data_IF_069306702547
#
_entry.id   IF_069306702547
#
_cell.length_a   1.000
_cell.length_b   1.000
_cell.length_c   1.000
_cell.angle_alpha   90.00
_cell.angle_beta   90.00
_cell.angle_gamma   90.00
#
_symmetry.space_group_name_H-M   'P 1'
#
loop_
_entity.id
_entity.type
_entity.pdbx_description
1 polymer ?
#
# COMPACT_ATOMS: atom_id res chain seq x y z
N UNK A 1 26.99 -53.31 -1.34
CA UNK A 1 27.52 -51.92 -0.71
C UNK A 1 27.50 -51.13 -1.46
N UNK A 2 27.76 -50.56 -2.63
CA UNK A 2 27.83 -49.47 -3.80
C UNK A 2 26.16 -49.06 -4.13
N UNK A 3 26.03 -49.94 -4.49
CA UNK A 3 24.29 -49.79 -4.79
C UNK A 3 22.90 -49.10 -3.89
N UNK A 4 23.22 -50.09 -2.96
CA UNK A 4 22.80 -49.53 -1.38
C UNK A 4 22.83 -48.07 -0.80
N UNK A 5 24.19 -47.61 -1.21
CA UNK A 5 24.75 -45.94 -0.85
C UNK A 5 23.93 -45.32 -1.98
N UNK A 6 23.91 -45.74 -3.14
CA UNK A 6 23.76 -44.58 -4.23
C UNK A 6 22.24 -44.16 -3.81
N UNK A 7 21.11 -45.28 -3.59
CA UNK A 7 19.47 -45.38 -2.86
C UNK A 7 19.82 -44.63 -2.06
N UNK A 8 20.39 -44.75 -1.01
CA UNK A 8 20.96 -43.99 0.01
C UNK A 8 20.34 -42.70 0.04
N UNK A 9 22.09 -41.85 -0.97
CA UNK A 9 22.48 -40.48 -0.83
C UNK A 9 21.05 -40.07 -1.76
N UNK A 10 20.34 -40.99 -2.70
CA UNK A 10 19.43 -40.17 -3.00
C UNK A 10 17.77 -40.17 -2.55
N UNK A 11 17.62 -40.84 -1.57
CA UNK A 11 16.77 -40.73 -0.64
C UNK A 11 17.08 -39.09 0.28
N UNK A 12 18.13 -39.27 0.70
CA UNK A 12 18.70 -38.15 1.53
C UNK A 12 18.76 -36.73 1.10
N UNK A 13 18.68 -37.09 -0.32
CA UNK A 13 18.78 -35.46 -1.19
C UNK A 13 17.39 -35.29 -1.59
N UNK A 14 16.50 -36.25 -1.84
CA UNK A 14 15.07 -36.01 -1.43
C UNK A 14 14.30 -35.19 -0.55
N UNK A 15 14.91 -35.81 0.49
CA UNK A 15 14.13 -35.59 2.00
C UNK A 15 14.59 -33.88 2.21
N UNK A 16 15.84 -33.65 2.25
CA UNK A 16 16.48 -32.71 2.42
C UNK A 16 15.69 -31.45 1.58
N UNK A 17 15.52 -31.66 0.05
CA UNK A 17 14.86 -30.58 -0.66
C UNK A 17 13.26 -30.63 -0.11
N UNK A 18 12.77 -31.49 0.60
CA UNK A 18 10.95 -31.11 1.14
C UNK A 18 11.30 -30.26 1.81
N UNK A 19 12.18 -30.11 3.32
CA UNK A 19 12.56 -29.36 3.36
C UNK A 19 12.95 -27.94 3.63
N UNK A 20 13.53 -27.56 2.49
CA UNK A 20 14.10 -26.47 1.75
C UNK A 20 12.36 -25.65 1.54
N UNK A 21 11.28 -26.59 1.16
CA UNK A 21 10.37 -25.39 0.70
C UNK A 21 9.29 -25.05 1.80
N UNK A 22 9.83 -25.62 2.91
CA UNK A 22 8.93 -24.76 3.79
C UNK A 22 9.48 -23.15 3.83
N UNK A 23 7.59 -22.55 3.11
CA UNK A 23 7.89 -21.25 3.39
C UNK A 23 8.21 -20.03 4.28
N UNK A 24 9.56 -19.65 4.51
CA UNK A 24 9.66 -18.58 5.09
C UNK A 24 9.06 -17.16 4.36
N UNK A 25 8.03 -17.04 4.76
CA UNK A 25 6.58 -16.10 3.78
C UNK A 25 7.56 -14.76 4.38
N UNK A 26 8.63 -14.29 3.17
CA UNK A 26 9.21 -12.96 3.02
C UNK A 26 7.72 -11.87 2.78
N UNK A 27 7.16 -11.21 3.66
CA UNK A 27 6.12 -10.27 3.44
C UNK A 27 7.25 -8.84 2.71
N UNK A 28 7.93 -8.24 1.79
CA UNK A 28 8.14 -7.62 1.09
C UNK A 28 8.20 -6.19 1.68
N UNK A 29 6.46 -5.70 1.94
CA UNK A 29 5.66 -4.91 2.13
C UNK A 29 5.72 -4.81 3.45
N UNK A 30 5.90 -5.40 4.63
CA UNK A 30 5.72 -5.57 5.62
C UNK A 30 7.15 -4.73 6.33
N UNK A 31 8.08 -5.54 5.75
CA UNK A 31 9.35 -5.15 5.74
C UNK A 31 9.86 -3.32 5.42
N UNK A 32 8.95 -2.65 4.20
CA UNK A 32 9.18 -1.33 3.78
C UNK A 32 8.74 -0.90 4.56
N UNK A 33 7.32 -0.98 5.13
CA UNK A 33 6.42 -0.16 6.10
C UNK A 33 7.79 -0.37 7.31
N UNK A 34 7.72 -0.95 8.09
CA UNK A 34 9.00 -1.00 8.90
C UNK A 34 10.33 -0.13 9.06
N UNK A 35 10.94 -0.23 7.55
CA UNK A 35 12.25 0.71 7.63
C UNK A 35 12.04 1.90 7.15
N UNK A 36 10.28 2.71 6.77
CA UNK A 36 9.88 3.63 6.65
C UNK A 36 9.98 4.10 8.05
N UNK A 37 9.13 3.70 8.82
CA UNK A 37 8.44 4.01 10.39
C UNK A 37 9.74 4.27 11.03
N UNK A 38 10.92 3.46 10.68
CA UNK A 38 12.26 3.89 11.36
C UNK A 38 12.73 5.17 10.76
N UNK A 39 13.16 5.25 9.52
CA UNK A 39 13.35 6.30 8.86
C UNK A 39 12.78 7.36 9.27
N UNK A 40 11.55 7.86 9.72
CA UNK A 40 10.80 9.37 9.95
C UNK A 40 11.34 9.19 11.83
N UNK A 41 11.50 8.69 12.51
CA UNK A 41 11.93 8.83 13.80
C UNK A 41 13.47 9.35 14.14
N UNK A 42 14.51 9.22 13.31
CA UNK A 42 15.79 9.89 13.22
C UNK A 42 16.17 10.68 12.16
N UNK A 43 14.90 11.27 11.35
CA UNK A 43 15.23 12.46 10.86
C UNK A 43 14.75 14.10 10.71
N UNK A 44 14.00 14.74 12.39
CA UNK A 44 14.03 15.50 12.36
C UNK A 44 15.07 16.89 12.50
N UNK A 45 15.14 17.46 12.23
CA UNK A 45 16.49 18.52 12.16
C UNK A 45 15.45 19.54 12.00
N UNK A 46 15.61 20.53 13.54
CA UNK A 46 14.47 21.30 13.56
C UNK A 46 14.82 22.87 12.80
N UNK A 47 13.81 23.45 12.28
CA UNK A 47 14.05 24.76 11.55
C UNK A 47 12.67 25.68 11.87
N UNK A 48 13.00 26.45 12.83
CA UNK A 48 11.27 27.16 13.33
C UNK A 48 11.08 28.45 12.31
N UNK A 49 9.47 28.24 12.30
CA UNK A 49 8.77 29.63 12.05
C UNK A 49 7.45 29.04 12.21
N UNK A 50 6.57 29.57 13.18
CA UNK A 50 5.29 29.75 13.21
C UNK A 50 4.21 29.27 12.28
N UNK A 51 3.88 28.40 11.97
CA UNK A 51 2.67 27.46 11.62
C UNK A 51 2.33 26.54 12.63
N UNK A 52 0.88 26.54 13.62
CA UNK A 52 0.53 25.78 14.43
C UNK A 52 0.45 24.33 13.97
N UNK A 53 1.53 23.25 14.11
CA UNK A 53 1.72 22.10 13.46
C UNK A 53 0.88 21.00 13.77
N UNK A 54 -0.30 21.38 13.30
CA UNK A 54 -1.10 19.99 12.69
C UNK A 54 -0.31 19.06 12.21
N UNK A 55 -0.70 17.80 12.89
CA UNK A 55 0.37 16.73 12.12
C UNK A 55 -0.04 16.20 10.96
N UNK A 56 -1.24 16.51 10.22
CA UNK A 56 -1.75 16.27 8.54
C UNK A 56 -2.16 18.06 8.15
N UNK A 57 -1.11 18.17 6.99
CA UNK A 57 -1.56 18.85 6.29
C UNK A 57 -2.49 18.40 5.22
N UNK A 58 -3.84 19.17 4.96
CA UNK A 58 -4.82 18.48 3.94
C UNK A 58 -4.93 20.05 3.19
N UNK A 59 -4.14 19.88 1.85
CA UNK A 59 -4.59 21.23 0.56
C UNK A 59 -6.39 21.61 1.10
N UNK A 60 -7.02 22.58 0.23
CA UNK A 60 -7.95 22.82 0.23
C UNK A 60 -8.51 21.77 -0.87
N UNK A 61 -9.87 21.12 -0.26
CA UNK A 61 -10.38 20.25 -1.50
C UNK A 61 -11.87 20.63 -1.96
N UNK A 62 -12.37 22.18 -1.94
CA UNK A 62 -13.34 22.26 -2.67
C UNK A 62 -13.36 22.42 -4.02
N UNK A 63 -14.47 21.47 -4.44
CA UNK A 63 -14.69 21.61 -5.94
C UNK A 63 -13.95 20.29 -6.59
N UNK A 64 -13.31 19.81 -6.09
CA UNK A 64 -12.54 18.24 -6.43
C UNK A 64 -13.04 17.21 -6.78
N UNK A 65 -14.32 16.74 -5.43
CA UNK A 65 -15.10 15.88 -5.57
C UNK A 65 -15.50 16.10 -6.97
N UNK A 66 -16.20 16.58 -7.41
CA UNK A 66 -16.73 16.63 -8.91
C UNK A 66 -15.97 16.74 -9.98
N UNK A 67 -14.86 17.37 -10.11
CA UNK A 67 -13.42 16.63 -10.90
C UNK A 67 -12.63 15.77 -11.01
N UNK A 68 -12.96 15.04 -9.83
CA UNK A 68 -12.24 13.51 -9.49
C UNK A 68 -13.11 12.43 -9.99
N UNK A 69 -14.55 12.94 -10.34
CA UNK A 69 -16.08 11.86 -10.57
C UNK A 69 -14.90 10.65 -12.02
N UNK A 70 -15.23 9.43 -11.50
CA UNK A 70 -14.91 8.63 -12.81
C UNK A 70 -16.40 8.63 -13.27
N UNK A 71 -16.46 8.79 -15.00
CA UNK A 71 -17.32 8.28 -15.47
C UNK A 71 -17.50 6.85 -16.18
N UNK A 72 -16.20 6.69 -16.77
CA UNK A 72 -16.74 5.03 -16.80
C UNK A 72 -15.05 4.20 -16.88
N UNK A 73 -15.01 3.10 -16.26
CA UNK A 73 -13.40 2.77 -16.97
C UNK A 73 -13.39 1.65 -17.31
N UNK A 74 -12.14 1.28 -18.23
CA UNK A 74 -11.69 0.26 -19.22
C UNK A 74 -12.43 -1.08 -18.79
N UNK A 75 -13.20 -1.71 -19.27
CA UNK A 75 -14.20 -3.33 -18.90
C UNK A 75 -14.84 -3.04 -17.59
N UNK A 76 -14.93 -2.14 -17.24
CA UNK A 76 -16.34 -1.52 -16.13
C UNK A 76 -17.54 -2.38 -16.18
N UNK A 77 -18.55 -3.30 -16.04
CA UNK A 77 -19.83 -3.55 -15.96
C UNK A 77 -20.75 -2.33 -15.91
N UNK A 78 -21.66 -2.13 -15.99
CA UNK A 78 -22.70 -0.80 -15.95
C UNK A 78 -23.02 -1.24 -14.47
N UNK A 79 -22.77 0.00 -13.78
CA UNK A 79 -22.72 0.11 -12.29
C UNK A 79 -23.44 1.74 -12.08
N UNK A 80 -24.52 1.32 -10.90
CA UNK A 80 -25.24 2.71 -10.30
C UNK A 80 -24.95 3.54 -9.55
N UNK A 81 -23.50 3.18 -8.77
CA UNK A 81 -23.24 3.73 -7.75
C UNK A 81 -22.14 4.94 -8.25
N UNK A 82 -21.88 6.04 -8.05
CA UNK A 82 -20.85 7.01 -8.59
C UNK A 82 -19.22 6.85 -7.50
N UNK A 83 -18.23 7.04 -8.11
CA UNK A 83 -16.80 6.75 -8.09
C UNK A 83 -16.12 7.73 -8.30
N UNK A 84 -15.05 8.26 -7.08
CA UNK A 84 -14.10 9.34 -7.70
C UNK A 84 -13.02 8.83 -7.11
N UNK A 85 -11.66 9.30 -7.63
CA UNK A 85 -10.17 9.41 -7.50
C UNK A 85 -9.06 10.48 -7.93
N UNK A 86 -8.49 10.94 -7.05
CA UNK A 86 -7.71 11.74 -7.27
C UNK A 86 -6.48 12.18 -6.67
N UNK A 87 -6.23 13.10 -6.17
CA UNK A 87 -5.00 13.01 -5.04
C UNK A 87 -4.98 14.65 -3.99
N UNK A 88 -4.72 13.97 -2.82
CA UNK A 88 -4.58 14.49 -1.44
C UNK A 88 -3.32 14.94 -1.59
N UNK A 89 -3.01 16.25 -1.40
CA UNK A 89 -1.69 16.99 -1.33
C UNK A 89 -1.47 16.99 0.06
N UNK A 90 -0.93 16.69 0.72
CA UNK A 90 0.04 16.45 2.25
C UNK A 90 0.98 16.83 2.65
N UNK A 91 1.85 16.99 2.04
CA UNK A 91 3.03 18.05 2.61
C UNK A 91 3.55 18.76 0.91
N UNK A 92 2.96 19.82 0.98
CA UNK A 92 3.12 20.86 -0.30
C UNK A 92 4.92 21.48 -0.74
N UNK A 93 5.46 21.43 0.35
CA UNK A 93 6.69 21.60 0.70
C UNK A 93 7.79 20.87 0.00
N UNK A 94 7.92 19.47 0.31
CA UNK A 94 8.35 18.27 -0.18
C UNK A 94 7.62 17.81 -1.41
N UNK A 95 6.04 17.94 -1.95
CA UNK A 95 5.58 18.00 -3.27
C UNK A 95 5.12 16.53 -2.88
N UNK A 96 4.55 15.72 -1.57
CA UNK A 96 3.83 14.61 -1.33
C UNK A 96 2.15 15.05 -1.73
N UNK A 97 1.81 14.11 -2.00
CA UNK A 97 0.07 13.40 -2.22
C UNK A 97 0.11 11.85 -2.23
N UNK A 98 -1.01 11.46 -1.28
CA UNK A 98 -1.52 10.21 -1.54
C UNK A 98 -2.69 10.26 -2.96
N UNK A 99 -3.05 9.23 -3.28
CA UNK A 99 -3.83 8.79 -4.09
C UNK A 99 -4.67 8.16 -3.80
N UNK A 100 -5.78 8.72 -3.83
CA UNK A 100 -7.10 7.99 -3.48
C UNK A 100 -8.21 7.75 -4.66
N UNK A 101 -9.12 6.24 -4.19
CA UNK A 101 -9.93 6.02 -5.35
C UNK A 101 -11.34 5.33 -4.14
N UNK A 102 -12.46 6.53 -4.39
CA UNK A 102 -13.92 6.39 -3.57
C UNK A 102 -14.95 5.84 -4.09
N UNK A 103 -15.43 4.90 -3.99
CA UNK A 103 -16.93 4.28 -4.23
C UNK A 103 -17.91 4.88 -3.28
N UNK A 104 -19.48 5.37 -3.67
CA UNK A 104 -20.36 5.57 -2.99
C UNK A 104 -21.15 4.36 -2.68
N UNK A 105 -21.97 4.09 -1.73
CA UNK A 105 -22.81 3.10 -1.45
C UNK A 105 -23.72 3.32 -2.44
N UNK A 106 -24.25 2.19 -3.19
CA UNK A 106 -25.68 2.04 -3.85
C UNK A 106 -26.86 2.02 -3.51
N UNK A 107 -26.99 1.78 -1.97
CA UNK A 107 -28.41 1.65 -1.29
C UNK A 107 -27.81 3.16 -0.29
N UNK A 108 -28.82 3.92 -0.58
CA UNK A 108 -28.92 5.15 0.29
C UNK A 108 -27.65 5.46 0.53
N UNK A 109 -26.92 6.65 -0.28
CA UNK A 109 -25.56 7.07 -0.23
C UNK A 109 -25.42 8.59 0.54
N UNK A 110 -26.97 8.53 1.39
CA UNK A 110 -27.80 9.81 1.74
C UNK A 110 -26.86 9.74 2.69
N UNK A 111 -25.52 10.34 3.49
CA UNK A 111 -25.58 11.28 4.74
C UNK A 111 -24.60 12.19 4.47
N UNK A 112 -24.79 13.82 4.52
CA UNK A 112 -24.34 14.48 5.10
C UNK A 112 -24.91 16.21 5.07
#
# INVERSE_FOLDING_TARGET
MKRALIVFLSVLCLLASVQCYGLKGRDPLGELIKVQRTKRSAGFRTQDASSEYSPVYIAPQDGLKEADEITDLPGQPQVSFSQYSGYVTVDPVAGRALFYWFTESEDSPTSH
#
